data_IF_220233039245
#
_entry.id   IF_220233039245
#
_cell.length_a   1.000
_cell.length_b   1.000
_cell.length_c   1.000
_cell.angle_alpha   90.00
_cell.angle_beta   90.00
_cell.angle_gamma   90.00
#
_symmetry.space_group_name_H-M   'P 1'
#
loop_
_entity.id
_entity.type
_entity.pdbx_description
1 polymer ?
#
# COMPACT_ATOMS: atom_id res chain seq x y z
N UNK A 1 -2.23 -12.17 -17.47
CA UNK A 1 -1.72 -13.11 -15.90
C UNK A 1 -3.14 -12.49 -14.95
N UNK A 2 -3.64 -13.11 -14.02
CA UNK A 2 -4.48 -12.75 -13.66
C UNK A 2 -3.91 -12.34 -11.92
N UNK A 3 -3.43 -11.67 -11.13
CA UNK A 3 -3.04 -11.30 -10.14
C UNK A 3 -3.38 -12.31 -9.10
N UNK A 4 -2.66 -12.88 -8.63
CA UNK A 4 -2.89 -13.97 -7.32
C UNK A 4 -3.68 -13.57 -6.53
N UNK A 5 -4.32 -13.50 -5.47
CA UNK A 5 -5.12 -13.03 -4.14
C UNK A 5 -4.15 -12.83 -3.14
N UNK A 6 -3.11 -14.12 -2.98
CA UNK A 6 -1.88 -13.67 -2.39
C UNK A 6 -1.07 -12.52 -2.35
N UNK A 7 -1.11 -11.52 -3.95
CA UNK A 7 -0.25 -11.00 -4.24
C UNK A 7 -0.82 -9.38 -4.21
N UNK A 8 -2.12 -9.77 -4.52
CA UNK A 8 -2.84 -8.64 -4.12
C UNK A 8 -2.17 -8.03 -2.24
N UNK A 9 -2.56 -9.19 -1.55
CA UNK A 9 -2.03 -8.66 0.08
C UNK A 9 -0.94 -8.47 0.22
N UNK A 10 -0.32 -8.99 -0.21
CA UNK A 10 1.14 -8.34 -0.04
C UNK A 10 1.28 -7.19 -0.69
N UNK A 11 0.74 -6.81 -1.67
CA UNK A 11 1.30 -5.28 -2.25
C UNK A 11 0.15 -4.25 -1.22
N UNK A 12 -0.14 -4.59 -0.46
CA UNK A 12 -1.70 -3.46 0.38
C UNK A 12 -0.61 -3.87 1.33
N UNK A 13 -0.26 -5.19 1.99
CA UNK A 13 0.69 -5.35 3.38
C UNK A 13 2.00 -4.44 2.71
N UNK A 14 2.65 -4.71 2.09
CA UNK A 14 3.83 -3.72 1.24
C UNK A 14 3.48 -1.79 1.54
N UNK A 15 2.48 -1.78 0.83
CA UNK A 15 2.59 -0.17 0.99
C UNK A 15 2.43 0.05 2.43
N UNK A 16 1.29 -0.37 3.13
CA UNK A 16 1.29 -0.49 4.81
C UNK A 16 2.77 -0.30 5.49
N UNK A 17 3.58 -1.84 5.82
CA UNK A 17 4.66 -1.56 6.10
C UNK A 17 5.36 -0.31 5.13
N UNK A 18 5.58 0.04 4.30
CA UNK A 18 5.87 0.97 3.58
C UNK A 18 5.75 2.48 4.27
N UNK A 19 4.30 2.82 4.43
CA UNK A 19 4.45 3.95 5.59
C UNK A 19 4.81 4.34 6.95
N UNK A 20 4.89 3.17 7.47
CA UNK A 20 6.00 2.65 8.83
C UNK A 20 6.79 2.70 8.58
N UNK A 21 7.44 2.48 7.67
CA UNK A 21 9.12 3.06 7.48
C UNK A 21 9.44 4.21 7.31
N UNK A 22 9.08 4.96 6.25
CA UNK A 22 8.92 6.15 6.03
C UNK A 22 8.72 7.21 7.02
N UNK A 23 7.54 7.16 7.75
CA UNK A 23 7.10 7.87 8.53
C UNK A 23 8.21 7.72 10.54
N UNK A 24 8.52 6.07 10.60
CA UNK A 24 9.33 6.31 11.21
C UNK A 24 11.01 7.00 11.29
N UNK A 25 11.14 6.97 10.15
CA UNK A 25 12.39 7.13 9.30
C UNK A 25 12.34 8.71 9.43
N UNK A 26 11.27 9.61 8.87
CA UNK A 26 11.09 11.03 8.96
C UNK A 26 11.02 11.65 10.35
N UNK A 27 10.62 10.47 11.49
CA UNK A 27 10.55 11.18 12.64
C UNK A 27 11.95 10.98 13.33
N UNK A 28 13.09 10.55 13.24
CA UNK A 28 14.26 10.27 13.48
C UNK A 28 15.40 10.93 12.69
N UNK A 29 15.30 10.96 11.61
CA UNK A 29 15.50 12.11 10.97
C UNK A 29 14.94 13.38 11.48
N UNK A 30 13.95 13.92 11.92
CA UNK A 30 13.73 15.49 12.41
C UNK A 30 14.69 15.73 14.11
N UNK A 31 14.33 13.82 14.48
CA UNK A 31 14.97 14.16 15.90
C UNK A 31 17.00 14.20 15.52
N UNK A 32 16.71 14.25 14.41
CA UNK A 32 18.39 14.27 14.18
C UNK A 32 19.55 13.21 14.74
N UNK A 33 18.94 11.67 15.28
CA UNK A 33 19.14 10.86 15.63
C UNK A 33 20.74 10.22 14.93
N UNK A 34 20.57 10.53 13.88
CA UNK A 34 22.81 10.15 13.49
C UNK A 34 23.59 11.76 13.56
N UNK A 35 22.71 12.89 14.56
CA UNK A 35 23.81 14.24 14.54
C UNK A 35 24.21 14.92 13.18
N UNK A 36 23.42 14.43 11.77
CA UNK A 36 24.21 15.21 10.80
C UNK A 36 22.91 15.96 9.96
N UNK A 37 21.70 16.07 10.37
CA UNK A 37 20.73 16.74 9.74
C UNK A 37 20.42 17.87 10.07
N UNK A 38 21.18 18.73 10.87
CA UNK A 38 21.22 19.69 11.54
C UNK A 38 22.37 20.53 11.59
N UNK A 39 22.96 21.71 11.44
CA UNK A 39 24.26 22.11 12.35
C UNK A 39 23.91 22.44 13.50
N UNK A 40 24.51 22.77 14.09
CA UNK A 40 24.31 22.96 15.81
C UNK A 40 23.05 22.62 16.93
N UNK A 41 22.65 21.75 16.17
CA UNK A 41 21.41 20.95 16.75
C UNK A 41 20.32 21.93 17.07
N UNK A 42 20.38 22.77 16.53
CA UNK A 42 19.08 23.92 16.11
C UNK A 42 18.21 23.32 14.88
N UNK A 43 16.65 23.27 14.65
CA UNK A 43 15.87 22.88 13.51
C UNK A 43 16.13 24.32 12.69
N UNK A 44 17.11 25.27 12.57
CA UNK A 44 17.57 26.44 11.92
C UNK A 44 18.38 26.61 10.82
N UNK A 45 19.08 25.52 10.90
CA UNK A 45 20.10 24.96 10.08
C UNK A 45 20.48 23.54 9.12
N UNK A 46 19.04 23.22 8.23
CA UNK A 46 19.16 22.04 7.68
C UNK A 46 20.14 21.28 6.73
N UNK A 47 20.82 20.44 6.86
CA UNK A 47 21.84 20.22 6.36
C UNK A 47 21.61 19.61 4.28
N UNK A 48 22.54 19.16 3.78
CA UNK A 48 22.30 18.40 2.38
C UNK A 48 21.76 17.40 3.03
N UNK A 49 22.27 16.78 3.74
CA UNK A 49 22.04 14.91 4.35
C UNK A 49 20.92 14.85 4.49
N UNK A 50 20.24 16.01 5.06
CA UNK A 50 18.58 16.10 5.55
C UNK A 50 17.93 15.93 4.63
N UNK A 51 18.17 17.19 3.60
CA UNK A 51 17.57 17.45 2.42
C UNK A 51 16.92 16.28 1.74
N UNK A 52 18.58 15.44 1.43
CA UNK A 52 18.59 14.45 0.34
C UNK A 52 17.17 13.27 0.86
N UNK A 53 18.00 12.84 2.44
CA UNK A 53 17.09 11.55 3.16
C UNK A 53 15.98 12.27 2.85
N UNK A 54 15.27 13.50 3.42
CA UNK A 54 13.61 14.03 2.72
C UNK A 54 13.18 13.60 2.20
N UNK A 55 13.93 14.06 0.87
CA UNK A 55 13.38 14.08 0.00
C UNK A 55 12.89 12.49 -0.64
N UNK A 56 14.25 11.81 -0.49
CA UNK A 56 14.44 10.04 -0.55
C UNK A 56 13.07 9.45 -0.24
N UNK A 57 12.69 10.04 0.89
CA UNK A 57 11.74 9.87 2.23
C UNK A 57 10.32 9.88 1.61
N UNK A 58 10.18 11.24 0.90
CA UNK A 58 8.88 11.49 0.52
C UNK A 58 8.88 10.77 -0.88
N UNK A 59 9.86 10.81 -2.05
CA UNK A 59 9.52 9.94 -2.99
C UNK A 59 9.35 8.72 -2.76
N UNK A 60 9.97 7.78 -2.14
CA UNK A 60 9.90 6.33 -1.27
C UNK A 60 8.20 6.31 -0.80
N UNK A 61 8.16 7.29 -0.07
CA UNK A 61 6.58 6.85 0.07
C UNK A 61 5.68 6.88 -0.89
N UNK A 62 5.62 7.85 -1.45
CA UNK A 62 4.23 8.25 -2.86
C UNK A 62 4.32 6.94 -3.33
N UNK A 63 5.75 6.15 -3.55
CA UNK A 63 5.99 5.21 -4.22
C UNK A 63 4.87 3.83 -3.88
N UNK A 64 5.76 3.73 -2.55
CA UNK A 64 4.72 2.66 -1.55
C UNK A 64 3.23 2.97 -1.59
N UNK A 65 2.63 4.50 -1.81
CA UNK A 65 1.30 4.89 -1.35
C UNK A 65 0.81 4.26 -2.76
N UNK A 66 1.12 4.66 -3.69
CA UNK A 66 0.56 3.87 -5.28
C UNK A 66 0.63 2.62 -4.91
N UNK A 67 1.80 2.14 -4.79
CA UNK A 67 1.58 0.57 -4.32
C UNK A 67 0.89 -0.27 -3.64
N UNK A 68 0.21 0.06 -2.51
CA UNK A 68 -1.10 -0.01 -1.28
C UNK A 68 -1.92 -0.19 -2.02
N UNK A 69 -2.58 1.20 -3.16
CA UNK A 69 -3.76 1.65 -3.98
C UNK A 69 -3.71 0.85 -4.62
N UNK A 70 -2.78 0.18 -5.95
CA UNK A 70 -2.59 -1.06 -6.35
C UNK A 70 -3.27 -1.78 -6.42
N UNK A 71 -2.26 -2.81 -4.78
CA UNK A 71 -2.67 -3.50 -4.37
C UNK A 71 -4.68 -3.80 -3.69
N UNK A 72 -4.80 -2.73 -3.14
CA UNK A 72 -6.59 -2.04 -2.53
C UNK A 72 -7.51 -2.61 -4.06
N UNK A 73 -7.10 -2.14 -5.39
CA UNK A 73 -7.57 -1.85 -6.32
C UNK A 73 -7.74 -3.51 -7.32
N UNK A 74 -6.49 -4.01 -6.61
CA UNK A 74 -6.44 -5.48 -6.86
C UNK A 74 -7.51 -6.03 -6.04
N UNK A 75 -8.11 -5.89 -4.73
CA UNK A 75 -8.49 -6.56 -4.10
C UNK A 75 -9.97 -6.33 -4.10
N UNK A 76 -10.40 -5.33 -4.40
CA UNK A 76 -11.90 -5.00 -5.10
C UNK A 76 -12.46 -5.52 -6.12
N UNK A 77 -10.92 -6.12 -7.13
CA UNK A 77 -11.64 -6.09 -8.50
C UNK A 77 -12.06 -7.81 -8.35
N UNK A 78 -11.18 -8.44 -7.42
CA UNK A 78 -11.37 -9.75 -6.76
C UNK A 78 -12.52 -10.41 -5.78
N UNK A 79 -13.43 -9.21 -5.71
CA UNK A 79 -14.17 -9.38 -4.65
C UNK A 79 -15.64 -9.30 -5.74
N UNK A 80 -15.17 -8.61 -6.85
CA UNK A 80 -16.53 -8.03 -7.60
C UNK A 80 -16.27 -9.38 -8.56
N UNK A 81 -15.18 -10.20 -8.85
CA UNK A 81 -15.18 -11.47 -9.91
C UNK A 81 -16.28 -12.67 -8.75
N UNK A 82 -15.43 -12.43 -7.54
CA UNK A 82 -16.21 -13.41 -6.58
C UNK A 82 -17.83 -13.37 -6.33
N UNK A 83 -18.40 -12.01 -6.52
CA UNK A 83 -19.91 -11.93 -6.49
C UNK A 83 -20.47 -12.22 -7.42
N UNK A 84 -20.19 -11.77 -8.62
CA UNK A 84 -20.62 -12.12 -9.69
C UNK A 84 -20.91 -13.83 -10.08
N UNK A 85 -19.48 -14.63 -9.65
CA UNK A 85 -19.50 -15.99 -10.10
C UNK A 85 -21.10 -16.47 -8.79
N UNK A 86 -20.85 -15.90 -7.25
CA UNK A 86 -22.00 -16.53 -6.98
C UNK A 86 -23.29 -16.16 -7.21
N UNK A 87 -23.72 -15.20 -7.85
CA UNK A 87 -25.01 -15.04 -8.56
C UNK A 87 -25.34 -15.80 -9.81
N UNK A 88 -24.03 -16.01 -10.81
CA UNK A 88 -23.90 -16.84 -11.46
C UNK A 88 -24.92 -18.87 -11.29
N UNK A 89 -23.96 -19.09 -10.51
CA UNK A 89 -24.05 -20.44 -9.88
C UNK A 89 -25.71 -20.19 -9.04
N UNK A 90 -25.89 -19.72 -8.30
CA UNK A 90 -27.37 -19.08 -7.51
C UNK A 90 -28.18 -19.46 -8.89
N UNK A 91 -28.10 -18.80 -9.88
CA UNK A 91 -29.03 -18.87 -11.16
C UNK A 91 -29.25 -19.98 -12.01
N UNK A 92 -27.86 -20.09 -11.86
CA UNK A 92 -27.87 -21.86 -12.61
C UNK A 92 -28.41 -23.10 -11.83
N UNK A 93 -28.04 -22.98 -10.72
CA UNK A 93 -29.50 -23.98 -9.70
C UNK A 93 -30.60 -23.82 -9.31
N UNK A 94 -31.50 -22.62 -9.74
CA UNK A 94 -32.18 -22.26 -9.84
C UNK A 94 -32.94 -22.72 -11.44
N UNK A 95 -32.56 -22.11 -12.13
CA UNK A 95 -32.71 -22.88 -13.89
C UNK A 95 -32.93 -24.42 -14.03
N UNK A 96 -31.97 -24.91 -13.07
CA UNK A 96 -31.86 -26.88 -12.85
C UNK A 96 -32.84 -27.17 -12.49
N UNK A 97 -33.41 -26.26 -11.07
CA UNK A 97 -34.47 -26.67 -10.03
C UNK A 97 -35.85 -26.90 -10.76
N UNK A 98 -35.67 -25.92 -11.67
CA UNK A 98 -36.96 -25.62 -12.64
C UNK A 98 -37.34 -26.42 -13.72
N UNK A 99 -36.06 -27.13 -13.81
CA UNK A 99 -36.40 -27.90 -15.38
C UNK A 99 -36.69 -29.28 -15.10
N UNK A 100 -36.34 -29.80 -13.53
CA UNK A 100 -36.45 -31.01 -12.84
C UNK A 100 -38.08 -31.19 -12.43
N UNK A 101 -38.58 -29.99 -12.25
CA UNK A 101 -40.24 -30.13 -11.75
C UNK A 101 -41.23 -30.19 -13.50
#
# INVERSE_FOLDING_TARGET
>A
MKLSRPVSWFLVAFGVWSWIVWTTFVKNLWKDTSGLAFHHGDHSAPTAYFWIHLTLAIVSFLLGTAIGVLGLRGLRALRAEAANAAVTATEKQSARVDADA
#
